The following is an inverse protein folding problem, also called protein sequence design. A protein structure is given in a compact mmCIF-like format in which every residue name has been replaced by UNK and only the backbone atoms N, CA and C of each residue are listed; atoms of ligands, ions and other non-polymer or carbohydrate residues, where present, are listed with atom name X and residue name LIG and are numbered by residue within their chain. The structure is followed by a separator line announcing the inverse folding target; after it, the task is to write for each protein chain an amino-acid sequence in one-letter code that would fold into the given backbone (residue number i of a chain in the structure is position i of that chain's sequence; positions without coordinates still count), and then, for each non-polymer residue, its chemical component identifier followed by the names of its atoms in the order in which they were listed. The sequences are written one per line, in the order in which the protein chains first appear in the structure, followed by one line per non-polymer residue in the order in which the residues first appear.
data_IF_925149101125
#
_entry.id   IF_925149101125
#
_cell.length_a   1.000
_cell.length_b   1.000
_cell.length_c   1.000
_cell.angle_alpha   90.00
_cell.angle_beta   90.00
_cell.angle_gamma   90.00
#
_symmetry.space_group_name_H-M   'P 1'
#
loop_
_entity.id
_entity.type
_entity.pdbx_description
1 polymer ?
#
# COMPACT_ATOMS: atom_id res chain seq x y z
N UNK A 1 4.42 13.10 6.36
CA UNK A 1 3.22 12.97 5.22
C UNK A 1 3.48 11.12 4.75
N UNK A 2 2.47 10.87 4.96
CA UNK A 2 2.34 9.53 4.68
C UNK A 2 2.41 8.97 2.99
N UNK A 3 3.03 8.04 2.62
CA UNK A 3 3.32 7.75 1.08
C UNK A 3 3.03 6.19 1.10
N UNK A 4 2.14 5.76 0.25
CA UNK A 4 1.76 4.31 -0.18
C UNK A 4 2.05 3.73 -1.14
N UNK A 5 2.68 2.72 -1.27
CA UNK A 5 3.49 2.05 -2.58
C UNK A 5 2.95 0.49 -2.44
N UNK A 6 2.11 -0.03 -3.09
CA UNK A 6 1.47 -1.22 -3.53
C UNK A 6 3.34 -2.15 -3.84
N UNK A 7 3.27 -3.58 -3.05
CA UNK A 7 4.25 -3.95 -2.87
C UNK A 7 4.18 -5.66 -3.11
N UNK A 8 4.54 -6.06 -3.59
CA UNK A 8 5.14 -7.86 -3.94
C UNK A 8 4.96 -8.92 -2.36
N UNK A 9 5.39 -8.30 -1.45
CA UNK A 9 5.73 -9.04 -0.17
C UNK A 9 6.04 -7.83 0.64
N UNK A 10 6.08 -8.13 2.01
CA UNK A 10 6.54 -7.95 3.26
C UNK A 10 7.83 -7.25 3.73
N UNK A 11 8.44 -7.02 2.65
CA UNK A 11 10.33 -6.02 2.46
C UNK A 11 10.19 -4.68 2.84
N UNK A 12 9.22 -4.51 3.34
CA UNK A 12 8.86 -2.79 3.73
C UNK A 12 9.56 -1.91 2.69
N UNK A 13 10.90 -1.00 2.75
CA UNK A 13 11.33 -0.43 1.95
C UNK A 13 12.16 -1.23 1.04
N UNK A 14 12.71 -2.40 1.06
CA UNK A 14 13.36 -3.72 0.32
C UNK A 14 12.14 -3.94 -0.77
N UNK A 15 11.14 -4.21 -0.71
CA UNK A 15 9.96 -4.55 -1.46
C UNK A 15 9.98 -4.25 -2.96
N UNK A 16 9.75 -5.33 -3.36
CA UNK A 16 9.88 -4.90 -5.19
C UNK A 16 8.08 -4.12 -5.19
N UNK A 17 8.36 -3.07 -6.04
CA UNK A 17 6.93 -2.81 -6.06
C UNK A 17 5.83 -3.19 -7.10
N UNK A 18 4.27 -3.44 -6.48
CA UNK A 18 3.86 -4.39 -7.45
C UNK A 18 3.26 -3.50 -8.27
N UNK A 19 3.22 -3.56 -9.88
CA UNK A 19 2.38 -3.09 -11.04
C UNK A 19 1.49 -2.72 -11.09
N UNK A 20 0.02 -3.55 -10.28
CA UNK A 20 -0.91 -3.75 -10.05
C UNK A 20 -1.09 -3.05 -8.57
N UNK A 21 -1.86 -1.76 -8.49
CA UNK A 21 -2.65 -1.16 -7.65
C UNK A 21 -3.04 -2.18 -7.04
N UNK A 22 -4.57 -2.72 -7.40
CA UNK A 22 -5.65 -3.20 -7.18
C UNK A 22 -5.66 -4.85 -6.82
N UNK A 23 -4.36 -5.08 -7.19
CA UNK A 23 -4.21 -6.92 -7.10
C UNK A 23 -2.93 -6.71 -6.07
N UNK A 24 -2.06 -5.73 -5.86
CA UNK A 24 -1.26 -5.81 -4.65
C UNK A 24 -1.34 -6.94 -3.72
N UNK A 25 -0.58 -7.52 -3.15
CA UNK A 25 -0.52 -8.74 -2.20
C UNK A 25 -0.47 -7.36 -0.70
N UNK A 26 0.68 -6.78 -0.51
CA UNK A 26 0.61 -6.10 0.49
C UNK A 26 0.99 -4.56 0.02
N UNK A 27 1.01 -3.63 0.85
CA UNK A 27 0.92 -2.28 0.73
C UNK A 27 1.85 -1.62 1.87
N UNK A 28 2.88 -0.98 1.41
CA UNK A 28 3.97 -0.16 2.20
C UNK A 28 3.52 0.88 2.36
N UNK A 29 3.55 1.33 3.69
CA UNK A 29 2.91 3.09 3.80
C UNK A 29 4.49 3.48 4.86
N UNK A 30 5.40 4.35 4.20
CA UNK A 30 6.14 5.40 4.69
C UNK A 30 5.64 6.66 5.34
N UNK A 31 5.76 6.90 6.27
CA UNK A 31 5.85 7.87 6.98
C UNK A 31 7.11 9.07 7.51
N UNK A 32 6.98 10.00 6.28
CA UNK A 32 8.34 10.46 5.64
C UNK A 32 9.25 11.72 7.00
N UNK A 33 7.57 12.10 8.10
CA UNK A 33 8.01 12.70 8.82
C UNK A 33 9.24 12.10 10.04
N UNK A 34 8.39 10.91 10.35
CA UNK A 34 8.51 9.89 11.61
C UNK A 34 9.84 8.93 11.03
N UNK A 35 10.25 9.34 9.80
CA UNK A 35 11.14 7.95 9.31
C UNK A 35 10.52 6.55 10.15
N UNK A 36 9.04 6.29 9.51
CA UNK A 36 8.48 5.10 10.32
C UNK A 36 8.26 4.39 8.82
N UNK A 37 8.05 3.19 8.77
CA UNK A 37 7.46 1.86 7.92
C UNK A 37 6.79 1.23 8.59
N UNK A 38 5.27 1.06 8.01
CA UNK A 38 4.14 -0.02 7.91
C UNK A 38 3.93 -0.87 7.04
N UNK A 39 3.85 -2.09 7.02
CA UNK A 39 3.51 -3.19 6.22
C UNK A 39 1.73 -3.25 6.30
N UNK A 40 1.64 -3.37 5.33
CA UNK A 40 0.18 -4.36 5.56
C UNK A 40 -0.14 -5.03 4.49
N UNK A 41 -0.95 -6.09 4.92
CA UNK A 41 -1.57 -6.95 3.93
C UNK A 41 -2.54 -6.75 3.07
N UNK A 42 -3.14 -6.57 1.80
CA UNK A 42 -4.28 -6.66 1.00
C UNK A 42 -5.54 -7.05 1.93
N UNK A 43 -6.37 -6.98 2.11
CA UNK A 43 -7.96 -7.39 2.88
C UNK A 43 -8.75 -6.99 2.20
N UNK A 44 -8.87 -6.35 0.72
CA UNK A 44 -10.02 -5.83 -0.21
C UNK A 44 -10.40 -6.96 -0.70
N UNK A 45 -11.78 -6.50 -0.98
CA UNK A 45 -12.81 -7.00 -1.87
C UNK A 45 -12.53 -8.49 -3.24
N UNK A 46 -10.96 -7.78 -3.83
CA UNK A 46 -10.05 -8.43 -5.26
C UNK A 46 -9.58 -9.83 -4.43
N UNK A 47 -9.33 -9.93 -3.52
CA UNK A 47 -8.80 -11.06 -2.76
C UNK A 47 -9.77 -11.59 -1.73
N UNK A 48 -10.82 -11.50 -2.23
CA UNK A 48 -12.21 -11.97 -1.01
C UNK A 48 -12.35 -11.47 0.63
N UNK A 49 -11.89 -10.52 0.24
CA UNK A 49 -12.08 -9.83 1.70
C UNK A 49 -13.19 -8.74 1.63
N UNK A 50 -13.32 -6.98 2.09
CA UNK A 50 -14.00 -6.23 2.78
C UNK A 50 -13.15 -5.15 2.25
N UNK A 51 -14.13 -4.36 1.62
CA UNK A 51 -13.82 -2.59 1.48
C UNK A 51 -12.76 -2.35 -0.31
N UNK A 52 -12.61 -1.57 -0.50
CA UNK A 52 -10.77 -0.76 -0.69
C UNK A 52 -9.83 -1.00 -0.43
N UNK A 53 -8.81 -0.90 -0.88
CA UNK A 53 -7.47 -0.94 -0.98
C UNK A 53 -7.23 0.67 -0.38
N UNK A 54 -8.16 2.05 -1.06
CA UNK A 54 -8.45 3.77 -0.74
C UNK A 54 -8.52 3.67 -0.01
N UNK A 55 -9.93 2.93 0.78
CA UNK A 55 -10.56 3.20 1.46
C UNK A 55 -9.76 3.05 3.03
N UNK A 56 -8.86 2.01 3.03
CA UNK A 56 -8.28 1.95 4.15
C UNK A 56 -6.91 3.22 4.37
N UNK A 57 -6.37 3.06 2.83
CA UNK A 57 -5.35 4.55 3.50
C UNK A 57 -5.67 5.30 3.64
N UNK A 58 -7.09 6.10 3.05
CA UNK A 58 -7.62 7.03 3.73
C UNK A 58 -7.58 6.99 5.08
N UNK A 59 -7.98 5.62 5.49
CA UNK A 59 -8.22 5.61 7.17
C UNK A 59 -6.94 5.55 8.02
N UNK A 60 -5.91 5.33 7.78
CA UNK A 60 -4.73 5.08 7.89
C UNK A 60 -3.77 6.85 7.45
N UNK A 61 -4.19 7.58 7.15
CA UNK A 61 -3.75 9.25 6.71
C UNK A 61 -3.04 8.95 5.52
N UNK A 62 -3.26 8.31 4.56
CA UNK A 62 -1.90 8.32 3.60
C UNK A 62 -2.49 8.99 2.40
N UNK A 63 -1.66 10.06 1.95
CA UNK A 63 -1.40 11.55 1.54
C UNK A 63 -1.58 11.32 -0.27
N UNK A 64 -0.36 9.69 -0.57
CA UNK A 64 0.08 10.23 -1.72
C UNK A 64 -0.17 8.00 -1.90
N UNK A 65 -0.68 7.71 -2.99
CA UNK A 65 -0.31 6.46 -3.74
C UNK A 65 0.66 6.63 -4.95
N UNK A 66 2.08 5.88 -4.44
CA UNK A 66 2.72 5.87 -5.46
C UNK A 66 2.70 4.52 -5.94
N UNK A 67 2.69 4.70 -7.00
CA UNK A 67 3.28 2.90 -8.34
C UNK A 67 3.38 3.22 -9.64
N UNK A 68 4.39 2.35 -10.41
CA UNK A 68 4.47 2.46 -12.10
C UNK A 68 3.80 2.55 -13.00
N UNK A 69 1.95 2.71 -12.50
CA UNK A 69 1.29 2.81 -13.76
C UNK A 69 -0.20 2.31 -13.22
N UNK A 70 -1.26 3.26 -13.67
CA UNK A 70 -2.54 2.86 -13.67
C UNK A 70 -2.85 1.92 -14.48
N UNK A 71 -3.35 0.73 -14.09
CA UNK A 71 -3.59 -0.72 -14.67
C UNK A 71 -4.83 0.25 -15.63
#
# INVERSE_FOLDING_TARGET
MKLCIPTKGSGGMKAEVNLHFWRAPTFTIADTEKNDVKVMDDTSRHIGGKGYPPETMQRDGVEIMLWSGLG
#
